data_IF_028817607218
#
_entry.id   IF_028817607218
#
_cell.length_a   1.000
_cell.length_b   1.000
_cell.length_c   1.000
_cell.angle_alpha   90.00
_cell.angle_beta   90.00
_cell.angle_gamma   90.00
#
_symmetry.space_group_name_H-M   'P 1'
#
loop_
_entity.id
_entity.type
_entity.pdbx_description
1 polymer ?
#
# COMPACT_ATOMS: atom_id res chain seq x y z
N UNK A 1 46.73 1.47 -46.78
CA UNK A 1 45.21 2.00 -46.50
C UNK A 1 44.54 1.04 -45.65
N UNK A 2 44.91 1.36 -44.21
CA UNK A 2 44.42 0.75 -43.38
C UNK A 2 43.16 1.55 -42.54
N UNK A 3 42.05 0.22 -42.31
CA UNK A 3 41.02 0.95 -42.22
C UNK A 3 40.64 0.56 -40.72
N UNK A 4 40.82 1.36 -39.78
CA UNK A 4 40.28 1.04 -38.59
C UNK A 4 38.91 1.44 -38.26
N UNK A 5 37.89 -0.18 -38.18
CA UNK A 5 36.66 -0.17 -37.52
C UNK A 5 36.76 -0.15 -36.11
N UNK A 6 36.27 1.18 -35.65
CA UNK A 6 35.57 1.64 -34.29
C UNK A 6 33.98 0.71 -34.24
N UNK A 7 34.71 -0.49 -33.27
CA UNK A 7 33.69 -0.65 -32.39
C UNK A 7 33.30 -0.09 -31.49
N UNK A 8 31.82 0.76 -31.77
CA UNK A 8 31.63 1.06 -30.56
C UNK A 8 30.46 0.16 -29.66
N UNK A 9 31.26 0.26 -28.49
CA UNK A 9 31.01 -0.93 -27.64
C UNK A 9 29.37 0.49 -26.93
N UNK A 10 28.19 -0.22 -27.35
CA UNK A 10 27.33 0.42 -26.59
C UNK A 10 26.87 0.17 -25.83
N UNK A 11 27.36 0.52 -24.57
CA UNK A 11 26.97 0.11 -23.09
C UNK A 11 25.86 0.88 -22.68
N UNK A 12 25.01 -0.53 -22.85
CA UNK A 12 23.35 -0.56 -22.28
C UNK A 12 23.25 -0.09 -21.07
N UNK A 13 22.46 0.87 -20.83
CA UNK A 13 22.47 1.45 -19.55
C UNK A 13 21.64 0.68 -19.33
N UNK A 14 21.84 -0.34 -18.03
CA UNK A 14 20.77 -1.00 -17.64
C UNK A 14 19.17 0.02 -17.33
N UNK A 15 18.45 0.03 -17.63
CA UNK A 15 17.50 0.95 -17.36
C UNK A 15 16.85 0.55 -15.87
N UNK A 16 16.67 1.59 -15.11
CA UNK A 16 15.60 1.63 -13.60
C UNK A 16 14.84 1.10 -14.18
N UNK A 17 14.17 0.11 -12.68
CA UNK A 17 12.81 -0.57 -12.89
C UNK A 17 11.95 -0.20 -11.64
N UNK A 18 10.71 -0.09 -11.21
CA UNK A 18 9.68 0.12 -10.76
C UNK A 18 8.97 -1.25 -10.29
N UNK A 19 9.08 -2.48 -9.49
CA UNK A 19 8.39 -3.86 -9.02
C UNK A 19 7.21 -3.44 -8.55
N UNK A 20 6.10 -3.75 -8.64
CA UNK A 20 5.38 -3.85 -8.13
C UNK A 20 4.35 -5.53 -8.06
N UNK A 21 4.50 -5.66 -6.71
CA UNK A 21 4.02 -7.07 -6.11
C UNK A 21 2.75 -6.71 -5.38
N UNK A 22 1.94 -7.52 -6.06
CA UNK A 22 0.14 -7.44 -6.01
C UNK A 22 -0.36 -8.47 -5.86
N UNK A 23 -1.45 -9.12 -5.00
CA UNK A 23 -2.18 -10.56 -5.83
C UNK A 23 -3.19 -10.16 -6.64
N UNK A 24 -3.19 -11.01 -7.76
CA UNK A 24 -3.61 -11.25 -9.10
C UNK A 24 -4.98 -12.44 -8.89
N UNK A 25 -4.67 -13.00 -8.19
CA UNK A 25 -5.70 -14.29 -7.73
C UNK A 25 -6.05 -14.51 -6.18
N UNK A 26 -7.03 -15.13 -5.73
CA UNK A 26 -7.26 -15.53 -4.29
C UNK A 26 -8.28 -14.71 -3.94
N UNK A 27 -8.55 -13.79 -2.58
CA UNK A 27 -8.94 -13.39 -1.63
C UNK A 27 -9.04 -12.11 -1.89
N UNK A 28 -7.45 -11.40 -2.09
CA UNK A 28 -7.17 -10.22 -2.25
C UNK A 28 -7.18 -9.38 -3.62
N UNK A 29 -7.45 -10.94 -4.60
CA UNK A 29 -7.20 -9.96 -5.86
C UNK A 29 -8.22 -8.95 -6.02
N UNK A 30 -9.34 -8.42 -5.97
CA UNK A 30 -9.93 -6.96 -6.03
C UNK A 30 -9.03 -5.95 -5.82
N UNK A 31 -8.68 -6.48 -4.39
CA UNK A 31 -8.13 -5.18 -4.05
C UNK A 31 -6.63 -4.81 -4.65
N UNK A 32 -5.80 -5.55 -5.13
CA UNK A 32 -4.57 -5.93 -5.64
C UNK A 32 -4.84 -5.66 -7.04
N UNK A 33 -6.22 -5.48 -7.87
CA UNK A 33 -6.55 -4.82 -8.84
C UNK A 33 -6.91 -3.55 -8.46
N UNK A 34 -7.48 -3.27 -8.17
CA UNK A 34 -8.02 -1.64 -7.58
C UNK A 34 -6.75 -0.95 -7.53
N UNK A 35 -5.62 -1.23 -6.55
CA UNK A 35 -4.76 -0.95 -6.42
C UNK A 35 -3.61 -0.66 -7.46
N UNK A 36 -4.04 -1.76 -8.46
CA UNK A 36 -3.15 -1.39 -9.52
C UNK A 36 -3.51 -0.80 -10.77
N UNK A 37 -4.82 -0.44 -10.87
CA UNK A 37 -5.08 0.12 -11.65
C UNK A 37 -5.15 1.79 -10.73
N UNK A 38 -5.52 2.48 -9.95
CA UNK A 38 -4.83 3.48 -8.85
C UNK A 38 -3.27 3.75 -9.38
N UNK A 39 -2.22 2.88 -9.41
CA UNK A 39 -1.12 2.96 -9.31
C UNK A 39 -0.66 3.53 -11.16
N UNK A 40 -1.01 2.72 -11.99
CA UNK A 40 -1.00 2.88 -13.23
C UNK A 40 -1.56 4.09 -13.65
N UNK A 41 -2.93 4.79 -13.60
CA UNK A 41 -3.31 5.44 -13.56
C UNK A 41 -2.69 7.26 -13.01
N UNK A 42 -1.82 6.84 -11.92
CA UNK A 42 -0.96 8.23 -11.21
C UNK A 42 0.31 7.77 -12.03
N UNK A 43 0.97 6.83 -12.65
CA UNK A 43 1.84 6.42 -13.11
C UNK A 43 1.87 7.40 -14.66
N UNK A 44 0.62 6.85 -15.51
CA UNK A 44 0.65 8.03 -16.61
C UNK A 44 0.57 9.30 -16.15
N UNK A 45 -0.42 9.95 -16.01
CA UNK A 45 -0.28 11.14 -15.48
C UNK A 45 1.27 11.67 -15.05
N UNK A 46 1.98 10.97 -13.89
CA UNK A 46 3.16 11.35 -13.55
C UNK A 46 4.02 11.94 -15.12
N UNK A 47 3.88 11.29 -15.96
CA UNK A 47 4.53 11.32 -17.44
C UNK A 47 6.19 10.33 -16.68
N UNK A 48 6.02 9.48 -16.12
CA UNK A 48 7.40 9.17 -15.45
C UNK A 48 7.35 7.84 -16.71
N UNK A 49 8.54 7.23 -16.98
CA UNK A 49 9.20 6.64 -18.02
C UNK A 49 9.84 5.30 -17.49
N UNK A 50 10.43 5.39 -16.66
CA UNK A 50 10.62 3.91 -16.01
C UNK A 50 9.93 2.62 -16.04
N UNK A 51 10.42 1.64 -16.46
CA UNK A 51 9.89 0.36 -16.69
C UNK A 51 8.84 0.09 -15.46
N UNK A 52 7.47 -0.23 -15.62
CA UNK A 52 7.06 -1.27 -14.29
C UNK A 52 6.87 -2.92 -14.56
N UNK A 53 7.43 -3.37 -13.26
CA UNK A 53 6.79 -4.72 -13.76
C UNK A 53 6.36 -5.06 -12.74
N UNK A 54 5.15 -6.05 -13.27
CA UNK A 54 3.85 -6.35 -12.19
C UNK A 54 4.34 -7.47 -11.90
N UNK A 55 3.85 -8.08 -10.54
CA UNK A 55 4.45 -9.51 -9.71
C UNK A 55 2.93 -9.94 -8.68
N UNK A 56 2.90 -11.19 -9.70
CA UNK A 56 1.60 -11.75 -8.52
C UNK A 56 1.93 -12.02 -7.35
N UNK A 57 1.81 -11.85 -6.05
CA UNK A 57 2.04 -12.32 -4.65
C UNK A 57 1.14 -13.59 -4.31
N UNK A 58 0.52 -14.24 -4.82
CA UNK A 58 -0.82 -14.59 -4.50
C UNK A 58 0.07 -16.08 -4.66
N UNK A 59 -0.23 -16.87 -3.36
CA UNK A 59 0.56 -18.07 -2.94
C UNK A 59 1.88 -18.25 -2.96
N UNK A 60 2.59 -16.83 -2.95
CA UNK A 60 4.27 -17.06 -3.15
C UNK A 60 4.87 -16.32 -2.02
N UNK A 61 5.58 -17.00 -1.28
CA UNK A 61 6.38 -16.39 -0.18
C UNK A 61 7.20 -15.01 -0.76
N UNK A 62 7.34 -13.71 -0.03
CA UNK A 62 7.03 -12.61 0.04
C UNK A 62 9.27 -13.22 -0.07
N UNK A 63 9.80 -13.52 0.49
CA UNK A 63 11.16 -13.51 0.47
C UNK A 63 11.39 -14.28 -1.10
N UNK A 64 11.53 -15.45 -1.36
CA UNK A 64 11.48 -15.99 -2.64
C UNK A 64 11.18 -14.84 -3.70
N UNK A 65 10.14 -14.44 -3.49
CA UNK A 65 9.72 -13.29 -4.84
C UNK A 65 10.77 -12.12 -4.87
N UNK A 66 11.21 -11.78 -3.61
CA UNK A 66 11.85 -10.20 -3.57
C UNK A 66 13.56 -11.19 -4.39
N UNK A 67 13.74 -12.02 -3.79
CA UNK A 67 14.56 -12.75 -4.38
C UNK A 67 15.09 -12.86 -5.85
N UNK A 68 14.16 -13.44 -6.28
CA UNK A 68 13.81 -13.53 -7.83
C UNK A 68 14.11 -12.82 -8.84
N UNK A 69 13.23 -11.11 -8.10
CA UNK A 69 12.72 -10.14 -8.65
C UNK A 69 13.54 -9.01 -8.75
N UNK A 70 14.00 -8.61 -7.23
CA UNK A 70 14.75 -7.25 -6.85
C UNK A 70 16.69 -7.69 -7.64
N UNK A 71 16.87 -7.10 -8.34
CA UNK A 71 17.53 -6.53 -8.69
C UNK A 71 18.83 -5.33 -8.80
N UNK A 72 20.06 -4.95 -9.40
CA UNK A 72 20.60 -3.52 -9.23
C UNK A 72 19.79 -2.67 -9.82
N UNK A 73 18.85 -3.11 -10.96
CA UNK A 73 18.09 -1.78 -11.82
C UNK A 73 16.66 -1.59 -10.89
N UNK A 74 16.13 -2.17 -9.87
CA UNK A 74 15.11 -1.95 -8.98
C UNK A 74 14.91 -0.91 -8.53
N UNK A 75 14.69 0.09 -8.28
CA UNK A 75 14.82 1.53 -7.72
C UNK A 75 13.58 1.33 -6.72
N UNK A 76 12.43 1.04 -6.81
CA UNK A 76 11.42 0.73 -5.88
C UNK A 76 10.61 -0.39 -5.63
N UNK A 77 10.26 -0.66 -4.60
CA UNK A 77 9.38 -1.72 -4.86
C UNK A 77 7.93 -1.13 -4.33
N UNK A 78 6.79 -1.63 -4.88
CA UNK A 78 5.60 -1.52 -4.60
C UNK A 78 4.88 -2.70 -4.02
N UNK A 79 4.04 -2.80 -2.83
CA UNK A 79 3.56 -3.85 -1.99
C UNK A 79 4.74 -4.43 -1.21
N UNK A 80 4.56 -5.53 -0.37
CA UNK A 80 3.17 -6.22 -0.68
C UNK A 80 2.06 -5.88 0.03
N UNK A 81 0.61 -6.44 -0.06
CA UNK A 81 -0.31 -6.17 -0.06
C UNK A 81 -0.91 -6.45 1.60
N UNK A 82 -0.38 -7.78 1.21
CA UNK A 82 -0.89 -8.85 2.83
C UNK A 82 0.11 -8.29 3.97
N UNK A 83 -0.85 -8.31 5.24
CA UNK A 83 -0.14 -7.73 6.41
C UNK A 83 1.19 -8.63 6.74
N UNK A 84 1.36 -10.22 6.27
CA UNK A 84 2.02 -10.76 6.77
C UNK A 84 2.85 -10.71 5.99
N UNK A 85 2.97 -10.92 4.95
CA UNK A 85 3.98 -10.27 3.64
C UNK A 85 5.04 -9.11 3.96
N UNK A 86 3.73 -8.23 4.70
CA UNK A 86 4.85 -6.50 5.10
C UNK A 86 5.55 -6.98 6.24
N UNK A 87 5.13 -7.91 6.97
CA UNK A 87 5.87 -8.51 8.46
C UNK A 87 6.91 -9.39 8.04
N UNK A 88 7.68 -9.93 7.17
CA UNK A 88 8.15 -10.46 7.00
C UNK A 88 9.49 -10.02 5.76
N UNK A 89 9.01 -8.73 4.66
CA UNK A 89 8.94 -7.93 4.33
C UNK A 89 10.21 -7.29 4.94
N UNK A 90 9.94 -6.48 5.87
CA UNK A 90 10.17 -6.16 7.50
C UNK A 90 11.65 -6.50 7.77
N UNK A 91 11.70 -8.49 8.54
CA UNK A 91 12.54 -9.23 8.61
C UNK A 91 13.46 -9.30 7.72
N UNK A 92 13.35 -9.07 6.68
CA UNK A 92 14.29 -9.65 5.42
C UNK A 92 15.25 -8.38 5.60
N UNK A 93 14.95 -6.99 5.70
CA UNK A 93 16.01 -6.32 5.89
C UNK A 93 16.03 -5.39 4.59
N UNK A 94 15.11 -5.21 3.83
CA UNK A 94 15.00 -5.00 2.31
C UNK A 94 15.87 -3.50 1.78
N UNK A 95 16.71 -3.30 1.36
CA UNK A 95 18.09 -2.95 0.57
C UNK A 95 17.53 -1.63 -0.46
N UNK A 96 16.39 -2.57 -1.22
CA UNK A 96 15.64 -1.16 -1.92
C UNK A 96 14.44 -0.61 -1.20
N UNK A 97 13.92 0.89 -1.43
CA UNK A 97 12.87 1.41 -1.39
C UNK A 97 11.64 0.76 -1.44
N UNK A 98 10.64 0.71 -0.46
CA UNK A 98 9.85 -0.13 -0.58
C UNK A 98 8.53 0.50 0.09
N UNK A 99 7.36 0.97 -0.86
CA UNK A 99 6.17 1.32 -0.62
C UNK A 99 5.43 0.13 0.33
N UNK A 100 5.08 -0.21 1.10
CA UNK A 100 4.22 -1.44 1.76
C UNK A 100 2.90 -1.30 1.89
N UNK A 101 2.18 -2.15 1.01
CA UNK A 101 0.51 -1.45 1.13
C UNK A 101 -0.25 -2.36 2.53
N UNK A 102 0.25 -2.26 3.53
CA UNK A 102 -0.44 -2.57 4.94
C UNK A 102 0.40 -1.67 6.30
N UNK A 103 -0.35 -1.71 6.72
CA UNK A 103 0.39 -1.28 8.12
C UNK A 103 1.19 -2.18 9.26
N UNK A 104 2.23 -2.13 10.20
CA UNK A 104 2.58 -3.17 10.95
C UNK A 104 3.79 -2.48 11.97
N UNK A 105 3.74 -2.83 13.47
CA UNK A 105 4.17 -2.37 14.24
C UNK A 105 6.07 -2.35 14.26
N UNK A 106 6.18 -3.22 13.02
CA UNK A 106 7.28 -2.71 13.15
C UNK A 106 7.68 -1.69 12.04
N UNK A 107 9.02 -1.02 11.91
CA UNK A 107 9.60 0.06 11.60
C UNK A 107 11.02 -0.49 10.34
N UNK A 108 11.48 0.01 9.24
CA UNK A 108 12.10 -0.08 8.89
C UNK A 108 12.19 1.15 7.55
N UNK A 109 13.88 1.65 8.45
CA UNK A 109 14.01 3.10 7.38
C UNK A 109 14.11 3.04 5.91
N UNK A 110 14.22 1.74 5.10
CA UNK A 110 13.94 1.33 3.63
C UNK A 110 12.04 1.25 3.46
N UNK A 111 11.47 1.20 4.27
CA UNK A 111 9.92 0.76 3.81
C UNK A 111 9.34 1.81 4.30
N UNK A 112 8.40 2.28 3.63
CA UNK A 112 7.31 3.33 3.75
C UNK A 112 6.02 2.52 4.42
N UNK A 113 5.01 2.89 4.93
CA UNK A 113 3.99 1.73 5.11
C UNK A 113 2.83 2.86 4.69
N UNK A 114 1.61 2.30 4.37
CA UNK A 114 0.56 2.88 3.55
C UNK A 114 -0.31 2.17 3.79
N UNK A 115 -1.55 2.47 4.50
CA UNK A 115 -2.93 1.67 4.91
C UNK A 115 -3.81 2.35 4.46
N UNK A 116 -4.68 1.64 4.08
CA UNK A 116 -5.85 2.33 3.60
C UNK A 116 -7.01 2.12 5.30
N UNK A 117 -5.88 1.56 6.12
CA UNK A 117 -7.17 1.83 7.51
C UNK A 117 -7.36 3.19 7.83
N UNK A 118 -8.26 3.17 8.50
CA UNK A 118 -9.23 4.46 8.92
C UNK A 118 -8.52 5.01 10.40
N UNK A 119 -7.89 4.51 10.39
CA UNK A 119 -7.16 4.90 11.81
C UNK A 119 -6.59 6.34 11.90
N UNK A 120 -5.85 7.15 10.96
CA UNK A 120 -5.46 8.48 10.95
C UNK A 120 -6.60 9.06 10.87
N UNK A 121 -7.87 8.92 10.02
CA UNK A 121 -9.08 9.66 9.80
C UNK A 121 -9.79 9.72 11.12
N UNK A 122 -9.48 8.78 12.02
CA UNK A 122 -10.60 8.26 13.45
C UNK A 122 -9.59 9.56 14.39
N UNK A 123 -7.84 9.02 14.09
CA UNK A 123 -7.25 10.07 14.96
C UNK A 123 -7.25 11.89 14.45
N UNK A 124 -7.81 11.89 13.46
CA UNK A 124 -8.21 13.46 13.35
C UNK A 124 -9.46 14.08 13.86
N UNK A 125 -10.26 12.90 13.54
CA UNK A 125 -11.69 13.31 14.64
C UNK A 125 -11.32 13.23 16.07
N UNK A 126 -10.55 13.04 16.63
CA UNK A 126 -10.62 12.15 17.63
C UNK A 126 -9.88 13.28 18.51
N UNK A 127 -8.72 14.20 17.64
CA UNK A 127 -8.20 15.65 17.80
C UNK A 127 -9.74 17.04 17.70
N UNK A 128 -9.87 16.79 16.88
CA UNK A 128 -11.29 17.97 17.02
C UNK A 128 -12.36 17.79 17.74
N UNK A 129 -13.09 16.39 18.38
CA UNK A 129 -13.66 15.86 19.36
C UNK A 129 -13.34 16.51 20.19
N UNK A 130 -11.56 16.26 20.74
CA UNK A 130 -11.13 16.84 22.01
C UNK A 130 -11.16 18.32 21.84
N UNK A 131 -10.32 19.19 21.00
CA UNK A 131 -10.87 20.42 20.74
C UNK A 131 -12.01 21.12 21.72
N UNK A 132 -13.52 20.12 20.79
CA UNK A 132 -14.61 21.03 20.77
C UNK A 132 -15.63 20.34 22.25
N UNK A 133 -14.78 19.61 22.83
CA UNK A 133 -14.90 18.89 24.45
C UNK A 133 -16.07 18.40 24.02
N UNK A 134 -15.73 17.69 23.12
CA UNK A 134 -16.81 16.09 23.14
C UNK A 134 -17.01 15.39 24.02
N UNK A 135 -17.75 14.59 24.34
CA UNK A 135 -17.63 13.72 25.56
C UNK A 135 -19.16 12.71 25.40
N UNK A 136 -19.85 12.78 24.20
CA UNK A 136 -20.58 11.66 23.97
C UNK A 136 -20.76 11.96 22.29
N UNK A 137 -20.90 10.60 21.80
CA UNK A 137 -20.82 10.74 20.19
C UNK A 137 -22.13 9.41 19.57
N UNK A 138 -23.02 10.15 19.09
CA UNK A 138 -23.91 9.92 18.28
C UNK A 138 -23.50 9.13 16.85
N UNK A 139 -23.75 7.78 16.15
CA UNK A 139 -23.05 7.88 14.60
C UNK A 139 -24.01 7.16 14.05
N UNK A 140 -25.41 8.38 13.26
CA UNK A 140 -26.19 7.49 12.29
C UNK A 140 -25.68 6.77 11.16
N UNK A 141 -26.00 5.50 10.99
CA UNK A 141 -25.80 5.36 10.02
C UNK A 141 -26.35 4.31 8.98
N UNK A 142 -26.45 4.66 7.52
CA UNK A 142 -27.59 4.32 6.64
C UNK A 142 -27.82 2.81 6.26
N UNK A 143 -28.52 1.98 6.55
CA UNK A 143 -29.05 0.49 6.42
C UNK A 143 -28.05 0.28 5.18
N UNK A 144 -27.53 -0.71 4.98
CA UNK A 144 -26.56 -1.23 3.69
C UNK A 144 -25.64 -0.70 3.57
N UNK A 145 -25.41 0.10 4.66
CA UNK A 145 -23.79 0.71 4.64
C UNK A 145 -22.58 0.38 5.48
N UNK A 146 -23.42 -0.57 6.19
CA UNK A 146 -21.92 -1.14 7.52
C UNK A 146 -20.67 -1.57 6.94
N UNK A 147 -20.56 -2.20 5.87
CA UNK A 147 -19.21 -2.82 5.40
C UNK A 147 -18.48 -1.75 5.07
N UNK A 148 -19.25 -0.25 4.37
CA UNK A 148 -17.88 0.79 3.98
C UNK A 148 -17.36 1.32 5.39
N UNK A 149 -19.01 1.78 6.08
CA UNK A 149 -18.20 2.38 7.25
C UNK A 149 -17.37 1.60 8.39
N UNK A 150 -17.52 0.55 8.52
CA UNK A 150 -16.51 -0.22 9.77
C UNK A 150 -15.52 -0.45 9.90
N UNK A 151 -14.44 -0.18 8.95
CA UNK A 151 -13.31 0.24 9.56
C UNK A 151 -12.84 1.42 10.24
N UNK A 152 -13.67 2.69 9.66
CA UNK A 152 -13.63 3.73 10.41
C UNK A 152 -13.98 3.62 11.92
N UNK A 153 -15.61 3.15 11.91
CA UNK A 153 -16.33 2.95 13.35
C UNK A 153 -15.44 2.10 14.04
N UNK A 154 -14.77 1.26 13.87
CA UNK A 154 -13.97 0.58 14.47
C UNK A 154 -12.68 0.93 14.97
N UNK A 155 -12.48 1.75 14.37
CA UNK A 155 -11.09 2.91 14.42
C UNK A 155 -11.17 4.04 15.34
N UNK A 156 -12.58 4.46 14.94
CA UNK A 156 -12.93 5.36 16.22
C UNK A 156 -13.25 5.20 17.44
N UNK A 157 -14.04 4.32 17.38
CA UNK A 157 -14.37 3.69 18.86
C UNK A 157 -13.24 3.80 19.72
N UNK A 158 -12.72 2.52 18.96
CA UNK A 158 -11.21 2.02 19.58
C UNK A 158 -10.40 3.50 20.14
N UNK A 159 -10.42 4.65 20.00
CA UNK A 159 -9.43 5.72 19.96
C UNK A 159 -10.00 6.89 21.22
N UNK A 160 -11.30 6.66 20.91
CA UNK A 160 -12.40 7.31 22.30
C UNK A 160 -12.33 6.85 23.22
N UNK A 161 -12.23 7.53 24.36
CA UNK A 161 -12.38 7.38 26.13
C UNK A 161 -13.83 7.42 26.42
N UNK A 162 -15.27 7.61 25.62
CA UNK A 162 -15.82 8.10 25.86
C UNK A 162 -17.27 7.78 25.22
N UNK A 163 -18.75 7.16 25.69
CA UNK A 163 -19.81 6.45 24.88
C UNK A 163 -19.45 7.25 23.98
N UNK A 164 -20.24 5.93 22.36
CA UNK A 164 -20.35 5.72 21.08
C UNK A 164 -21.16 4.93 21.05
N UNK A 165 -22.22 5.97 20.62
CA UNK A 165 -23.67 5.33 19.75
C UNK A 165 -24.06 4.82 18.71
N UNK A 166 -23.90 3.77 17.95
CA UNK A 166 -24.14 3.93 16.61
C UNK A 166 -25.68 3.51 16.35
N UNK A 167 -26.49 4.36 15.33
CA UNK A 167 -28.01 4.47 15.40
C UNK A 167 -28.35 4.12 14.23
N UNK A 168 -29.35 2.84 13.22
CA UNK A 168 -29.19 2.36 12.49
C UNK A 168 -30.49 3.54 12.01
N UNK A 169 -30.12 4.62 10.66
CA UNK A 169 -31.34 5.51 10.36
C UNK A 169 -32.63 4.56 9.82
N UNK A 170 -33.92 4.41 10.02
CA UNK A 170 -34.98 4.17 9.99
C UNK A 170 -34.70 4.11 7.85
N UNK A 171 -35.33 2.97 7.40
CA UNK A 171 -34.99 2.74 5.84
C UNK A 171 -36.00 4.25 5.49
N UNK A 172 -35.35 4.87 4.34
CA UNK A 172 -37.02 6.02 3.55
C UNK A 172 -37.92 5.25 2.45
#
# INVERSE_FOLDING_TARGET
IITTALLGAGLSVAQAEILVILPESGPMARAGFSIQQGFMHAYQASGEKMPVKLINSEQRKIGPLLRQHVNARTRVVIGPLARADVEQLIALRPKVRTLALNEVIQQHPRVLQFSLSKKDDAQTLKQLFQKDQINHLYILREPGTEAEHELLLMSLVSQLDYPVEVVDSPPR
#
